data_IF_045654342265
#
_entry.id   IF_045654342265
#
_cell.length_a   1.000
_cell.length_b   1.000
_cell.length_c   1.000
_cell.angle_alpha   90.00
_cell.angle_beta   90.00
_cell.angle_gamma   90.00
#
_symmetry.space_group_name_H-M   'P 1'
#
loop_
_entity.id
_entity.type
_entity.pdbx_description
1 polymer ?
#
# COMPACT_ATOMS: atom_id res chain seq x y z
N UNK A 1 20.30 15.70 2.41
CA UNK A 1 19.74 16.03 0.84
C UNK A 1 21.10 15.16 -0.12
N UNK A 2 20.60 14.29 -0.88
CA UNK A 2 21.49 12.98 -0.86
C UNK A 2 22.44 13.56 -2.02
N UNK A 3 23.40 12.34 -2.22
CA UNK A 3 24.75 12.93 -2.92
C UNK A 3 24.10 12.31 -4.45
N UNK A 4 24.02 13.23 -4.81
CA UNK A 4 23.23 12.85 -6.38
C UNK A 4 24.64 13.03 -7.42
N UNK A 5 25.20 12.26 -8.22
CA UNK A 5 26.58 12.36 -9.07
C UNK A 5 26.00 13.76 -10.07
N UNK A 6 26.61 14.57 -10.06
CA UNK A 6 26.05 15.82 -11.51
C UNK A 6 25.92 15.17 -12.56
N UNK A 7 26.64 13.62 -13.27
CA UNK A 7 26.30 13.37 -14.50
C UNK A 7 24.81 12.30 -14.32
N UNK A 8 24.30 12.34 -13.46
CA UNK A 8 23.39 11.24 -13.41
C UNK A 8 21.99 11.92 -14.32
N UNK A 9 21.42 11.32 -15.20
CA UNK A 9 20.25 11.89 -15.77
C UNK A 9 19.41 11.83 -14.86
N UNK A 10 18.08 12.59 -14.37
CA UNK A 10 16.72 12.36 -13.91
C UNK A 10 16.44 11.22 -13.75
N UNK A 11 15.74 10.77 -13.16
CA UNK A 11 14.67 9.13 -13.40
C UNK A 11 13.12 10.08 -13.45
N UNK A 12 13.08 9.08 -15.20
CA UNK A 12 11.70 9.29 -15.77
C UNK A 12 10.36 8.58 -15.35
N UNK A 13 10.61 7.39 -14.95
CA UNK A 13 9.77 6.38 -14.36
C UNK A 13 9.93 5.27 -13.44
N UNK A 14 9.05 5.23 -12.92
CA UNK A 14 8.51 4.13 -12.01
C UNK A 14 7.89 3.01 -11.73
N UNK A 15 7.99 1.87 -11.35
CA UNK A 15 7.30 0.75 -11.58
C UNK A 15 7.07 0.54 -10.03
N UNK A 16 5.74 0.39 -9.50
CA UNK A 16 5.05 0.14 -8.30
C UNK A 16 4.27 -1.23 -8.17
N UNK A 17 4.71 -2.35 -7.53
CA UNK A 17 3.95 -3.60 -7.34
C UNK A 17 3.30 -3.35 -6.11
N UNK A 18 1.68 -3.67 -6.55
CA UNK A 18 0.88 -3.62 -5.24
C UNK A 18 0.60 -5.22 -5.10
N UNK A 19 1.04 -6.42 -4.04
CA UNK A 19 0.91 -7.41 -3.81
C UNK A 19 0.05 -7.84 -2.48
N UNK A 20 0.20 -6.40 -1.83
CA UNK A 20 -0.52 -6.95 -0.30
C UNK A 20 -2.19 -6.77 -0.48
N UNK A 21 -2.95 -7.20 -0.11
CA UNK A 21 -4.50 -6.79 0.40
C UNK A 21 -5.11 -5.96 1.28
N UNK A 22 -4.39 -6.13 2.40
CA UNK A 22 -4.31 -5.39 3.36
C UNK A 22 -4.42 -3.25 3.25
N UNK A 23 -5.25 -2.60 3.82
CA UNK A 23 -5.18 -1.13 3.62
C UNK A 23 -3.81 -0.81 3.72
N UNK A 24 -3.03 -0.90 4.57
CA UNK A 24 -1.74 -0.39 5.04
C UNK A 24 -0.87 -1.32 4.15
N UNK A 25 -1.01 -2.29 3.53
CA UNK A 25 0.00 -2.67 2.48
C UNK A 25 -0.01 -1.62 0.73
N UNK A 26 -1.72 -1.27 0.74
CA UNK A 26 -2.09 -1.05 -0.64
C UNK A 26 -1.69 0.46 -0.70
N UNK A 27 -1.71 1.28 0.26
CA UNK A 27 -1.73 3.05 0.89
C UNK A 27 -0.27 2.88 0.43
N UNK A 28 0.49 3.02 0.72
CA UNK A 28 1.92 3.34 0.75
C UNK A 28 2.53 3.12 -0.86
N UNK A 29 1.83 2.54 -1.68
CA UNK A 29 2.17 2.10 -3.09
C UNK A 29 1.59 3.00 -3.97
N UNK A 30 0.28 2.97 -3.74
CA UNK A 30 -0.29 4.63 -3.97
C UNK A 30 -0.13 5.92 -3.89
N UNK A 31 0.45 5.83 -2.20
CA UNK A 31 0.86 7.56 -1.98
C UNK A 31 2.59 7.75 -2.76
N UNK A 32 3.01 6.72 -3.16
CA UNK A 32 4.58 6.75 -3.64
C UNK A 32 4.30 7.27 -5.48
N UNK A 33 2.93 6.32 -5.97
CA UNK A 33 2.77 6.39 -7.45
C UNK A 33 1.91 8.03 -7.40
N UNK A 34 1.48 8.84 -6.54
CA UNK A 34 0.84 9.78 -6.66
C UNK A 34 2.28 11.04 -6.23
N UNK A 35 3.32 10.57 -5.66
CA UNK A 35 4.23 11.66 -5.13
C UNK A 35 5.04 11.57 -6.75
N UNK A 36 5.16 10.66 -7.56
CA UNK A 36 6.62 10.06 -8.46
C UNK A 36 5.95 11.07 -9.51
N UNK A 37 4.17 11.00 -9.56
CA UNK A 37 3.21 11.79 -10.41
C UNK A 37 3.48 12.79 -10.29
N UNK A 38 3.99 13.77 -9.05
CA UNK A 38 3.60 14.99 -8.71
C UNK A 38 4.98 15.18 -9.40
N UNK A 39 5.98 14.43 -9.31
CA UNK A 39 7.59 15.50 -9.50
C UNK A 39 7.78 14.82 -11.05
N UNK A 40 6.25 14.72 -11.70
CA UNK A 40 6.75 14.88 -13.25
C UNK A 40 7.25 13.22 -13.64
N UNK A 41 6.96 12.36 -12.75
CA UNK A 41 7.57 11.29 -13.07
C UNK A 41 6.36 9.98 -14.20
N UNK A 42 6.26 9.27 -14.90
CA UNK A 42 5.32 8.23 -15.38
C UNK A 42 5.70 7.31 -14.30
N UNK A 43 4.43 6.97 -13.63
CA UNK A 43 4.04 5.94 -12.91
C UNK A 43 3.14 4.78 -13.59
N UNK A 44 4.22 3.58 -13.45
CA UNK A 44 3.39 2.34 -13.46
C UNK A 44 2.91 1.68 -12.12
N UNK A 45 1.81 0.79 -12.45
CA UNK A 45 1.08 0.09 -10.92
C UNK A 45 1.05 -1.12 -11.57
N UNK A 46 1.19 -1.96 -10.67
CA UNK A 46 1.15 -3.57 -11.31
C UNK A 46 0.48 -4.37 -10.43
N UNK A 47 -0.47 -4.36 -10.32
CA UNK A 47 -1.54 -4.92 -9.20
C UNK A 47 -1.38 -6.53 -9.20
N UNK A 48 -0.69 -7.48 -8.40
CA UNK A 48 -0.77 -8.84 -8.44
C UNK A 48 -1.37 -9.79 -6.96
N UNK A 49 -1.78 -10.61 -7.35
CA UNK A 49 -1.73 -11.78 -5.79
C UNK A 49 -3.22 -10.86 -5.42
N UNK A 50 -2.94 -10.71 -3.63
CA UNK A 50 -3.96 -9.87 -3.30
C UNK A 50 -4.46 -8.57 -3.73
N UNK A 51 -3.08 -8.19 -3.71
CA UNK A 51 -3.73 -6.30 -4.30
C UNK A 51 -4.44 -6.14 -5.79
N UNK A 52 -4.74 -7.24 -6.31
CA UNK A 52 -6.03 -7.12 -7.63
C UNK A 52 -7.06 -6.56 -6.59
N UNK A 53 -7.39 -6.53 -4.88
CA UNK A 53 -8.62 -6.34 -4.78
C UNK A 53 -8.88 -5.04 -4.53
N UNK A 54 -7.40 -4.41 -4.58
CA UNK A 54 -7.30 -2.49 -4.40
C UNK A 54 -7.91 -2.13 -5.75
N UNK A 55 -7.99 -2.87 -7.11
CA UNK A 55 -8.75 -2.04 -8.04
C UNK A 55 -10.17 -2.70 -8.48
N UNK A 56 -11.06 -3.85 -7.38
CA UNK A 56 -11.43 -4.70 -7.92
C UNK A 56 -12.90 -4.25 -7.38
N UNK A 57 -13.99 -3.17 -8.34
CA UNK A 57 -14.58 -2.76 -7.94
C UNK A 57 -15.71 -3.18 -6.66
N UNK A 58 -15.94 -4.36 -6.71
CA UNK A 58 -17.00 -4.84 -5.34
C UNK A 58 -16.07 -5.18 -4.05
N UNK A 59 -14.65 -5.24 -4.33
CA UNK A 59 -13.76 -5.64 -3.03
C UNK A 59 -13.39 -4.26 -1.88
N UNK A 60 -12.81 -3.19 -3.24
CA UNK A 60 -12.14 -2.25 -2.89
C UNK A 60 -13.11 -1.53 -1.70
N UNK A 61 -14.08 -1.77 -1.66
CA UNK A 61 -14.70 -0.30 -0.48
C UNK A 61 -14.49 -1.16 0.97
N UNK A 62 -13.91 -2.99 1.02
CA UNK A 62 -14.35 -3.70 2.34
C UNK A 62 -12.67 -4.31 2.08
N UNK A 63 -12.24 -3.23 2.01
CA UNK A 63 -10.48 -3.73 2.29
C UNK A 63 -10.03 -2.98 4.10
N UNK A 64 -9.42 -3.71 4.45
CA UNK A 64 -9.42 -3.75 5.90
C UNK A 64 -7.76 -3.61 6.33
N UNK A 65 -7.76 -3.29 7.64
CA UNK A 65 -6.34 -3.30 7.89
C UNK A 65 -6.33 -4.55 8.22
N UNK A 66 -4.96 -5.28 8.88
CA UNK A 66 -4.33 -6.62 9.20
C UNK A 66 -4.81 -6.50 10.37
N UNK A 67 -5.45 -7.00 11.16
CA UNK A 67 -5.44 -6.72 12.96
C UNK A 67 -4.48 -8.00 13.26
N UNK A 68 -3.98 -9.40 13.07
CA UNK A 68 -3.64 -10.17 12.92
C UNK A 68 -2.27 -10.26 12.47
N UNK A 69 -1.23 -10.32 12.92
CA UNK A 69 0.35 -10.23 12.64
C UNK A 69 0.90 -8.82 11.90
N UNK A 70 -0.27 -7.62 12.44
CA UNK A 70 0.12 -6.37 12.47
C UNK A 70 1.06 -5.78 13.49
N UNK A 71 2.76 -5.85 13.82
CA UNK A 71 3.01 -4.69 14.80
C UNK A 71 2.55 -3.85 14.74
N UNK A 72 2.37 -2.61 13.94
CA UNK A 72 1.99 -1.74 14.15
C UNK A 72 0.49 -0.96 15.04
N UNK A 73 -0.32 -2.31 15.13
CA UNK A 73 -1.66 -2.37 15.84
C UNK A 73 -1.21 -2.27 17.26
N UNK A 74 -0.30 -2.82 17.80
CA UNK A 74 -0.32 -3.09 19.30
C UNK A 74 -1.20 -3.58 20.24
N UNK A 75 -2.27 -4.80 19.16
CA UNK A 75 -2.99 -5.54 19.93
C UNK A 75 -2.55 -6.75 20.18
N UNK A 76 -2.75 -7.39 21.43
CA UNK A 76 -2.10 -8.74 21.15
C UNK A 76 -2.69 -10.12 20.31
N UNK A 77 -2.33 -10.61 19.96
CA UNK A 77 -2.55 -11.81 18.66
C UNK A 77 -3.57 -12.29 18.71
N UNK A 78 -4.26 -12.81 19.87
CA UNK A 78 -5.82 -13.42 20.30
C UNK A 78 -6.62 -12.71 20.14
N UNK A 79 -6.46 -11.32 20.78
CA UNK A 79 -7.80 -10.07 20.26
C UNK A 79 -8.02 -9.26 19.20
N UNK A 80 -6.31 -9.76 18.64
CA UNK A 80 -6.75 -9.07 17.14
C UNK A 80 -7.30 -10.15 16.41
N UNK A 81 -7.90 -11.29 16.59
CA UNK A 81 -8.33 -13.03 15.93
C UNK A 81 -9.59 -12.75 16.18
N UNK A 82 -9.90 -11.59 17.14
CA UNK A 82 -11.61 -11.53 17.65
C UNK A 82 -12.27 -11.33 16.40
N UNK A 83 -13.65 -12.37 15.89
CA UNK A 83 -14.30 -11.53 14.95
C UNK A 83 -14.97 -10.18 15.10
N UNK A 84 -14.61 -9.74 13.78
CA UNK A 84 -15.39 -8.02 13.44
C UNK A 84 -13.66 -7.13 14.03
N UNK A 85 -13.00 -7.32 14.28
CA UNK A 85 -11.96 -6.75 14.69
C UNK A 85 -11.19 -6.09 13.85
N UNK A 86 -11.15 -6.49 12.36
CA UNK A 86 -10.35 -5.82 11.02
C UNK A 86 -11.53 -5.17 10.92
N UNK A 87 -12.70 -4.91 11.01
CA UNK A 87 -13.81 -3.89 10.75
C UNK A 87 -13.87 -2.89 11.69
N UNK A 88 -13.76 -3.19 13.04
CA UNK A 88 -13.52 -2.27 14.08
C UNK A 88 -12.14 -1.31 13.73
N UNK A 89 -11.27 -2.07 13.59
CA UNK A 89 -9.62 -1.36 12.92
C UNK A 89 -9.97 -0.64 11.93
N UNK A 90 -10.63 -0.52 10.77
CA UNK A 90 -11.06 -0.46 9.58
C UNK A 90 -11.87 1.31 9.65
N UNK A 91 -12.57 1.32 10.73
CA UNK A 91 -14.04 2.30 10.16
C UNK A 91 -13.29 3.59 11.08
#
# INVERSE_FOLDING_TARGET
MGYRDPDTEPIKKVSIIISKGSLEGIYPGLIMANGARAEGMEANLFFTFFGLDAIHKKRIEHIKVATVGNPAMHIPTLLGGLPGMSALATH
#
